data_IF_897189353360
#
_entry.id   IF_897189353360
#
_cell.length_a   1.000
_cell.length_b   1.000
_cell.length_c   1.000
_cell.angle_alpha   90.00
_cell.angle_beta   90.00
_cell.angle_gamma   90.00
#
_symmetry.space_group_name_H-M   'P 1'
#
loop_
_entity.id
_entity.type
_entity.pdbx_description
1 polymer ?
#
# COMPACT_ATOMS: atom_id res chain seq x y z
N UNK A 1 -27.92 11.97 -11.01
CA UNK A 1 -28.52 12.14 -9.52
C UNK A 1 -27.12 11.87 -8.93
N UNK A 2 -26.75 13.19 -8.53
CA UNK A 2 -25.68 13.45 -7.86
C UNK A 2 -25.32 12.41 -6.68
N UNK A 3 -24.41 12.08 -6.80
CA UNK A 3 -23.66 10.97 -5.68
C UNK A 3 -23.38 12.07 -4.68
N UNK A 4 -23.24 11.87 -3.75
CA UNK A 4 -22.78 12.53 -2.48
C UNK A 4 -21.38 11.86 -2.29
N UNK A 5 -20.90 12.57 -2.21
CA UNK A 5 -18.95 12.15 -1.98
C UNK A 5 -19.17 11.68 -0.40
N UNK A 6 -19.23 10.26 -0.03
CA UNK A 6 -18.90 10.46 1.16
C UNK A 6 -17.40 10.42 1.72
N UNK A 7 -17.20 11.44 2.94
CA UNK A 7 -15.94 12.47 3.62
C UNK A 7 -15.59 11.58 3.99
N UNK A 8 -14.74 10.55 4.87
CA UNK A 8 -13.86 10.56 5.86
C UNK A 8 -13.53 11.74 6.76
N UNK A 9 -14.02 12.48 7.91
CA UNK A 9 -13.50 13.49 8.66
C UNK A 9 -12.04 13.78 9.00
N UNK A 10 -11.92 12.82 9.32
CA UNK A 10 -10.65 12.57 10.12
C UNK A 10 -9.36 12.15 8.74
N UNK A 11 -9.33 11.76 7.83
CA UNK A 11 -9.19 11.70 6.36
C UNK A 11 -9.72 12.12 4.91
N UNK A 12 -9.97 13.74 5.05
CA UNK A 12 -10.62 14.27 4.18
C UNK A 12 -10.45 14.08 2.64
N UNK A 13 -8.54 13.34 2.44
CA UNK A 13 -8.32 13.67 1.57
C UNK A 13 -8.37 11.74 0.54
N UNK A 14 -9.15 11.09 1.54
CA UNK A 14 -9.63 9.42 1.40
C UNK A 14 -10.56 9.41 -0.14
N UNK A 15 -10.50 8.98 -0.97
CA UNK A 15 -11.52 8.23 -1.66
C UNK A 15 -12.01 6.85 -1.30
N UNK A 16 -13.02 7.60 -0.10
CA UNK A 16 -13.76 6.54 0.44
C UNK A 16 -14.16 5.15 -0.59
N UNK A 17 -15.09 5.79 -1.12
CA UNK A 17 -15.53 4.39 -2.49
C UNK A 17 -14.64 3.98 -3.01
N UNK A 18 -13.62 3.97 -3.46
CA UNK A 18 -12.72 3.67 -3.95
C UNK A 18 -11.78 2.73 -2.70
N UNK A 19 -11.22 3.34 -1.63
CA UNK A 19 -10.27 2.93 -0.42
C UNK A 19 -11.25 1.63 0.20
N UNK A 20 -12.63 1.62 0.51
CA UNK A 20 -13.66 0.06 0.18
C UNK A 20 -13.49 -0.52 -0.63
N UNK A 21 -13.77 -0.48 -1.90
CA UNK A 21 -13.53 -1.42 -3.27
C UNK A 21 -11.91 -2.56 -3.23
N UNK A 22 -10.99 -1.40 -2.95
CA UNK A 22 -9.81 -1.94 -2.55
C UNK A 22 -9.32 -2.61 -1.80
N UNK A 23 -9.96 -2.61 -0.53
CA UNK A 23 -10.15 -3.47 0.87
C UNK A 23 -10.58 -4.61 0.64
N UNK A 24 -12.20 -4.84 -0.30
CA UNK A 24 -12.85 -6.04 -0.16
C UNK A 24 -11.99 -6.74 -1.83
N UNK A 25 -10.99 -5.92 -2.17
CA UNK A 25 -10.65 -6.86 -2.93
C UNK A 25 -9.23 -7.57 -2.42
N UNK A 26 -8.59 -6.87 -1.59
CA UNK A 26 -7.47 -6.90 -1.25
C UNK A 26 -7.80 -8.54 0.13
N UNK A 27 -9.31 -8.45 0.41
CA UNK A 27 -9.68 -9.57 1.24
C UNK A 27 -10.13 -10.28 1.02
N UNK A 28 -10.25 -10.65 -0.80
CA UNK A 28 -10.98 -11.67 -1.25
C UNK A 28 -9.62 -12.45 -2.01
N UNK A 29 -8.38 -11.93 -2.12
CA UNK A 29 -7.15 -12.77 -2.35
C UNK A 29 -7.63 -13.96 -1.63
N UNK A 30 -6.87 -15.07 -2.23
CA UNK A 30 -6.85 -16.60 -1.15
C UNK A 30 -4.99 -16.73 -1.11
N UNK A 31 -4.62 -17.53 -0.07
CA UNK A 31 -3.33 -17.54 0.48
C UNK A 31 -2.46 -18.29 -0.75
N UNK A 32 -3.30 -19.45 -1.31
CA UNK A 32 -3.18 -20.09 -2.63
C UNK A 32 -2.44 -19.37 -3.96
N UNK A 33 -2.96 -17.98 -4.08
CA UNK A 33 -2.86 -17.22 -5.18
C UNK A 33 -1.84 -16.51 -4.59
N UNK A 34 -1.78 -16.33 -2.89
CA UNK A 34 -0.74 -15.17 -2.58
C UNK A 34 0.78 -15.60 -2.80
N UNK A 35 0.98 -17.17 -2.56
CA UNK A 35 1.93 -18.37 -2.57
C UNK A 35 2.27 -18.90 -3.79
N UNK A 36 2.13 -17.93 -4.45
CA UNK A 36 2.79 -17.80 -6.05
C UNK A 36 3.96 -17.85 -6.32
N UNK A 37 4.65 -17.64 -7.20
CA UNK A 37 6.09 -16.52 -7.92
C UNK A 37 5.66 -15.33 -7.34
N UNK A 38 6.21 -14.67 -7.08
CA UNK A 38 6.83 -13.19 -6.55
C UNK A 38 5.79 -11.96 -7.65
N UNK A 39 6.45 -12.11 -8.61
CA UNK A 39 6.23 -11.29 -10.33
C UNK A 39 4.54 -11.54 -10.43
N UNK A 40 3.80 -12.90 -10.25
CA UNK A 40 2.63 -12.85 -9.86
C UNK A 40 1.68 -12.34 -9.20
N UNK A 41 2.14 -13.02 -7.73
CA UNK A 41 1.70 -11.97 -6.76
C UNK A 41 1.60 -10.68 -6.29
N UNK A 42 2.97 -9.62 -7.19
CA UNK A 42 2.87 -8.91 -7.18
C UNK A 42 1.98 -7.84 -8.06
N UNK A 43 1.31 -8.21 -9.30
CA UNK A 43 0.18 -8.38 -10.13
C UNK A 43 -0.79 -8.11 -9.56
N UNK A 44 -1.13 -9.16 -8.51
CA UNK A 44 -2.90 -9.43 -8.01
C UNK A 44 -2.74 -8.20 -6.34
N UNK A 45 -1.45 -7.90 -5.81
CA UNK A 45 -1.39 -7.17 -4.95
C UNK A 45 -1.51 -5.47 -5.92
N UNK A 46 -1.18 -5.45 -6.76
CA UNK A 46 -1.58 -4.06 -7.22
C UNK A 46 -3.24 -4.08 -8.21
N UNK A 47 -3.21 -4.58 -8.67
CA UNK A 47 -4.87 -5.46 -9.27
C UNK A 47 -5.78 -4.93 -7.58
N UNK A 48 -5.70 -5.60 -6.24
CA UNK A 48 -6.41 -5.42 -5.42
C UNK A 48 -5.88 -3.82 -5.17
N UNK A 49 -5.18 -3.20 -5.28
CA UNK A 49 -5.15 -1.88 -5.07
C UNK A 49 -5.85 -0.75 -6.02
N UNK A 50 -6.27 -1.65 -6.99
CA UNK A 50 -6.57 -0.64 -8.12
C UNK A 50 -5.82 0.08 -8.87
N UNK A 51 -4.39 -0.02 -9.29
CA UNK A 51 -3.02 0.01 -9.54
C UNK A 51 -2.86 -0.90 -11.18
N UNK A 52 -2.46 -0.33 -12.19
CA UNK A 52 -1.73 -1.30 -13.34
C UNK A 52 0.08 -1.45 -12.84
N UNK A 53 -0.06 -2.36 -13.26
CA UNK A 53 1.48 -2.86 -13.26
C UNK A 53 1.68 -2.63 -14.89
N UNK A 54 2.77 -1.38 -14.41
CA UNK A 54 3.25 -0.46 -15.26
C UNK A 54 5.10 -0.68 -15.15
N UNK A 55 5.68 -1.68 -14.67
CA UNK A 55 7.32 -2.04 -14.44
C UNK A 55 7.91 -1.40 -15.18
N UNK A 56 7.71 -0.67 -16.30
CA UNK A 56 8.79 -0.23 -17.21
C UNK A 56 8.38 1.17 -17.91
N UNK A 57 6.99 1.80 -16.88
CA UNK A 57 7.04 2.98 -17.37
C UNK A 57 8.28 4.33 -16.93
N UNK A 58 8.56 4.86 -17.99
CA UNK A 58 9.37 6.67 -17.20
C UNK A 58 8.99 6.91 -15.79
N UNK A 59 9.50 7.35 -14.90
CA UNK A 59 9.27 7.87 -13.56
C UNK A 59 8.18 9.38 -13.88
N UNK A 60 7.32 9.44 -13.36
CA UNK A 60 6.19 10.22 -13.53
C UNK A 60 5.19 9.73 -14.77
N UNK A 61 5.20 8.92 -15.17
CA UNK A 61 4.47 8.66 -15.92
C UNK A 61 3.75 7.20 -15.83
N UNK A 62 3.45 7.17 -14.32
CA UNK A 62 3.09 6.13 -13.83
C UNK A 62 3.45 4.63 -13.44
N UNK A 63 5.14 4.99 -13.10
CA UNK A 63 5.88 3.80 -13.10
C UNK A 63 5.40 2.85 -11.32
N UNK A 64 4.86 2.03 -11.96
CA UNK A 64 4.84 0.99 -10.20
C UNK A 64 5.76 0.07 -10.27
N UNK A 65 6.56 0.22 -10.95
CA UNK A 65 8.23 -1.10 -10.67
C UNK A 65 8.38 -1.32 -9.34
N UNK A 66 7.96 -0.34 -8.98
CA UNK A 66 8.86 0.06 -7.17
C UNK A 66 7.59 -0.47 -6.13
N UNK A 67 6.26 -0.18 -6.59
CA UNK A 67 5.14 -0.66 -5.71
C UNK A 67 5.27 -2.24 -4.95
N UNK A 68 5.47 -2.14 -3.65
CA UNK A 68 5.67 -3.38 -3.13
C UNK A 68 6.47 -4.38 -3.56
N UNK A 69 7.87 -3.75 -3.98
CA UNK A 69 9.27 -4.36 -4.50
C UNK A 69 10.32 -3.51 -3.38
N UNK A 70 10.34 -2.95 -2.83
CA UNK A 70 11.15 -2.15 -1.61
C UNK A 70 10.63 -2.03 -0.35
N UNK A 71 11.34 -1.46 0.26
CA UNK A 71 10.95 -1.60 1.87
C UNK A 71 9.58 -0.40 2.43
N UNK A 72 10.02 0.75 1.57
CA UNK A 72 9.03 1.85 2.15
C UNK A 72 7.73 2.02 0.36
N UNK A 73 7.86 1.61 -0.48
CA UNK A 73 6.58 2.45 -0.97
C UNK A 73 5.35 0.75 -0.65
N UNK A 74 5.24 0.87 0.58
CA UNK A 74 4.15 -0.25 1.24
C UNK A 74 3.01 -0.36 1.27
N UNK A 75 2.42 1.23 0.95
CA UNK A 75 1.42 1.83 1.65
C UNK A 75 0.59 2.19 0.32
N UNK A 76 -0.53 1.26 0.56
CA UNK A 76 -1.53 1.31 -1.00
C UNK A 76 -2.46 2.74 -0.06
N UNK A 77 -2.74 4.08 -0.48
CA UNK A 77 -2.77 5.05 -0.63
C UNK A 77 -3.94 4.98 -1.71
N UNK A 78 -5.41 5.79 -1.12
CA UNK A 78 -6.14 5.74 -2.31
C UNK A 78 -7.00 7.16 -2.08
N UNK A 79 -6.97 8.17 -3.48
CA UNK A 79 -6.80 10.00 -2.90
C UNK A 79 -8.11 10.26 -3.78
N UNK A 80 -9.10 11.50 -3.25
CA UNK A 80 -9.65 11.98 -4.62
C UNK A 80 -8.87 12.65 -5.40
N UNK A 81 -9.44 12.81 -6.62
CA UNK A 81 -8.60 13.30 -7.66
C UNK A 81 -7.97 14.90 -6.63
N UNK A 82 -8.68 15.77 -6.76
CA UNK A 82 -8.06 17.18 -5.73
C UNK A 82 -6.96 17.09 -5.28
N UNK A 83 -6.32 15.65 -4.83
CA UNK A 83 -5.43 15.35 -3.44
C UNK A 83 -4.60 14.52 -4.73
N UNK A 84 -5.11 13.77 -5.43
CA UNK A 84 -3.59 13.50 -6.29
C UNK A 84 -2.70 14.24 -7.00
N UNK A 85 -3.13 15.22 -7.16
CA UNK A 85 -1.85 16.75 -7.92
C UNK A 85 -1.58 17.33 -6.84
N UNK A 86 -1.37 17.12 -5.34
CA UNK A 86 -0.99 17.79 -4.03
C UNK A 86 0.38 17.57 -4.25
N UNK A 87 1.18 18.67 -4.45
CA UNK A 87 3.02 18.54 -4.35
C UNK A 87 3.58 18.30 -2.43
N UNK A 88 4.74 17.91 -2.51
CA UNK A 88 5.19 17.74 -1.29
C UNK A 88 5.96 19.32 -1.27
N UNK A 89 5.09 19.53 -0.42
CA UNK A 89 6.11 21.05 0.13
C UNK A 89 7.05 21.65 0.95
N UNK A 90 7.85 20.23 1.41
CA UNK A 90 8.92 20.12 2.19
C UNK A 90 8.16 19.38 3.59
N UNK A 91 6.95 19.27 3.59
CA UNK A 91 5.99 18.65 4.81
C UNK A 91 6.93 17.06 5.32
N UNK A 92 7.09 16.31 4.04
CA UNK A 92 7.79 15.15 4.16
C UNK A 92 8.90 14.97 4.18
N UNK A 93 9.97 15.10 5.53
CA UNK A 93 11.37 15.00 5.12
C UNK A 93 11.81 13.52 4.41
N UNK A 94 12.68 13.96 3.36
CA UNK A 94 12.95 12.63 2.55
C UNK A 94 12.48 12.24 1.42
N UNK A 95 11.37 13.48 0.88
CA UNK A 95 10.31 13.15 -0.51
C UNK A 95 11.05 15.26 -1.23
N UNK A 96 11.24 14.51 -2.90
CA UNK A 96 11.35 16.16 -3.01
C UNK A 96 10.10 17.15 -3.36
N UNK A 97 10.78 18.14 -2.86
CA UNK A 97 9.93 19.20 -3.11
C UNK A 97 9.62 19.57 -4.86
N UNK A 98 7.86 19.40 -4.73
CA UNK A 98 7.39 19.96 -6.11
C UNK A 98 7.17 18.49 -6.81
N UNK A 99 7.16 17.28 -6.23
CA UNK A 99 6.90 16.14 -7.08
C UNK A 99 5.45 16.13 -7.63
N UNK A 100 5.29 16.12 -8.66
CA UNK A 100 3.91 16.13 -9.21
C UNK A 100 3.15 15.03 -9.47
N UNK A 101 2.79 14.54 -8.74
CA UNK A 101 2.57 12.73 -9.01
C UNK A 101 0.91 12.72 -9.91
N UNK A 102 0.39 13.70 -9.30
CA UNK A 102 -1.15 13.47 -10.09
C UNK A 102 -1.42 12.73 -11.43
N UNK A 103 -0.42 13.75 -12.44
CA UNK A 103 -0.52 12.39 -13.72
C UNK A 103 0.08 10.82 -13.62
N UNK A 104 0.98 10.20 -13.13
CA UNK A 104 1.25 9.16 -13.04
C UNK A 104 0.25 8.45 -12.36
N UNK A 105 -0.46 9.14 -11.18
CA UNK A 105 -1.92 8.49 -9.97
C UNK A 105 -3.05 7.81 -11.20
N UNK A 106 -3.07 9.22 -12.07
CA UNK A 106 -4.08 9.10 -12.96
C UNK A 106 -3.99 7.87 -14.03
N UNK A 107 -2.47 7.93 -14.84
CA UNK A 107 -1.81 6.52 -15.54
C UNK A 107 -2.37 5.60 -15.19
N UNK A 108 -1.63 4.83 -14.27
CA UNK A 108 -1.63 4.07 -13.32
C UNK A 108 -2.88 3.76 -12.45
N UNK A 109 -3.99 4.59 -12.56
CA UNK A 109 -5.05 3.87 -11.54
C UNK A 109 -6.18 3.31 -12.13
N UNK A 110 -6.67 2.21 -11.72
CA UNK A 110 -7.91 1.20 -12.72
C UNK A 110 -9.28 2.22 -12.47
N UNK A 111 -9.89 2.26 -13.24
CA UNK A 111 -11.30 3.54 -13.03
C UNK A 111 -12.31 2.29 -12.15
N UNK A 112 -12.36 1.33 -12.73
CA UNK A 112 -13.55 0.85 -12.19
C UNK A 112 -13.60 0.65 -10.58
N UNK A 113 -12.45 1.18 -9.44
CA UNK A 113 -13.03 1.21 -8.61
C UNK A 113 -13.66 1.96 -7.92
N UNK A 114 -13.78 3.38 -8.81
CA UNK A 114 -14.75 4.31 -8.51
C UNK A 114 -13.91 5.71 -8.62
N UNK A 115 -14.37 6.71 -7.88
CA UNK A 115 -13.43 8.05 -8.45
C UNK A 115 -12.25 8.28 -7.55
N UNK A 116 -11.56 9.20 -7.93
CA UNK A 116 -10.19 9.36 -7.34
C UNK A 116 -8.85 8.55 -7.81
N UNK A 117 -7.81 8.36 -7.21
CA UNK A 117 -6.60 7.48 -7.45
C UNK A 117 -6.35 6.79 -6.57
N UNK A 118 -5.41 5.46 -6.99
CA UNK A 118 -4.57 4.67 -6.54
C UNK A 118 -3.21 5.28 -6.85
N UNK A 119 -2.46 4.68 -5.03
CA UNK A 119 -1.11 4.65 -5.31
C UNK A 119 -0.13 4.28 -4.11
N UNK A 120 1.10 3.18 -4.72
CA UNK A 120 2.05 3.06 -3.75
C UNK A 120 2.46 4.59 -2.99
N UNK A 121 2.41 4.66 -1.60
CA UNK A 121 3.44 5.49 -1.08
C UNK A 121 3.87 5.05 -0.27
N UNK A 122 5.56 5.97 0.31
CA UNK A 122 6.36 5.86 1.63
C UNK A 122 5.83 5.77 3.15
N UNK A 123 5.89 4.38 3.33
CA UNK A 123 5.78 4.25 4.80
C UNK A 123 6.47 4.63 5.88
N UNK A 124 6.96 5.10 5.25
CA UNK A 124 8.20 6.46 6.69
C UNK A 124 7.52 6.73 7.68
N UNK A 125 7.20 6.53 8.93
CA UNK A 125 6.14 7.35 10.15
C UNK A 125 5.46 6.76 10.60
N UNK A 126 4.75 5.20 9.84
CA UNK A 126 4.18 5.17 10.12
C UNK A 126 3.41 4.12 11.25
N UNK A 127 4.64 3.96 11.88
CA UNK A 127 4.56 3.43 13.08
C UNK A 127 4.20 4.12 14.46
N UNK A 128 4.49 5.52 14.17
CA UNK A 128 3.53 6.79 15.11
C UNK A 128 2.26 6.47 15.37
N UNK A 129 1.70 6.83 16.28
CA UNK A 129 0.29 7.42 16.93
C UNK A 129 -0.41 8.45 16.80
N UNK A 130 -1.12 9.37 15.63
CA UNK A 130 -1.50 8.81 14.25
C UNK A 130 -0.21 8.46 13.55
N UNK A 131 -0.45 8.13 12.69
CA UNK A 131 0.92 7.61 12.05
C UNK A 131 1.28 8.96 10.40
N UNK A 132 2.26 8.81 10.96
CA UNK A 132 3.14 10.26 9.73
C UNK A 132 4.07 9.86 8.64
N UNK A 133 3.15 8.77 8.20
CA UNK A 133 3.62 8.96 6.57
C UNK A 133 3.18 9.38 5.77
N UNK A 134 3.35 9.11 4.17
CA UNK A 134 2.84 10.14 3.06
C UNK A 134 1.41 9.99 3.00
N UNK A 135 1.03 9.00 3.10
CA UNK A 135 -0.56 8.78 2.85
C UNK A 135 -1.45 9.50 3.90
N UNK A 136 -1.00 9.36 5.16
CA UNK A 136 -1.79 10.61 6.25
C UNK A 136 -1.14 11.87 6.34
N UNK A 137 -0.11 12.24 5.98
CA UNK A 137 0.11 13.54 6.20
C UNK A 137 0.03 14.52 5.04
N UNK A 138 0.38 14.20 4.03
CA UNK A 138 0.43 14.47 2.67
C UNK A 138 -0.58 14.27 1.78
N UNK A 139 -1.16 13.57 1.58
CA UNK A 139 -2.66 13.00 1.14
C UNK A 139 -3.61 13.55 2.13
N UNK A 140 -3.62 13.62 3.26
CA UNK A 140 -4.45 12.88 4.60
C UNK A 140 -5.74 11.85 3.96
N UNK A 141 -5.13 10.91 4.08
CA UNK A 141 -5.60 9.79 3.35
C UNK A 141 -5.37 8.65 4.20
N UNK A 142 -6.48 7.60 4.59
CA UNK A 142 -6.06 6.50 5.17
C UNK A 142 -5.47 5.66 3.53
N UNK A 143 -5.13 4.57 4.59
CA UNK A 143 -4.12 3.80 3.20
C UNK A 143 -5.91 2.39 3.36
N UNK A 144 -6.07 2.32 1.76
CA UNK A 144 -6.55 0.95 1.43
C UNK A 144 -6.39 -0.34 2.50
N UNK A 145 -4.37 -0.63 2.10
CA UNK A 145 -4.08 -1.24 2.55
C UNK A 145 -2.35 -1.43 2.72
N UNK A 146 -1.63 -2.28 3.81
CA UNK A 146 -0.33 -1.86 3.48
C UNK A 146 0.52 -3.56 3.46
N UNK A 147 1.06 -3.79 2.60
CA UNK A 147 1.89 -4.85 2.31
C UNK A 147 3.17 -4.80 4.20
N UNK A 148 3.35 -5.81 4.47
CA UNK A 148 4.24 -5.96 5.84
C UNK A 148 4.73 -7.31 5.62
N UNK A 149 6.11 -7.61 5.75
CA UNK A 149 6.63 -8.99 5.79
C UNK A 149 6.78 -9.85 7.09
N UNK A 150 6.79 -11.02 7.24
CA UNK A 150 6.40 -11.37 8.38
C UNK A 150 7.44 -11.83 9.28
N UNK A 151 8.21 -12.11 10.41
CA UNK A 151 9.14 -12.40 10.59
C UNK A 151 8.96 -13.65 11.26
N UNK A 152 10.14 -13.89 11.87
CA UNK A 152 11.54 -14.02 11.78
C UNK A 152 12.52 -14.78 10.36
N UNK A 153 11.81 -15.26 9.38
CA UNK A 153 12.19 -15.65 8.53
C UNK A 153 12.22 -14.99 7.18
N UNK A 154 10.79 -13.63 7.25
CA UNK A 154 10.65 -12.80 5.96
C UNK A 154 10.32 -13.91 4.93
N UNK A 155 9.66 -15.12 5.39
CA UNK A 155 9.30 -15.55 3.37
C UNK A 155 8.03 -15.44 3.18
N UNK A 156 7.30 -15.39 4.34
CA UNK A 156 5.45 -14.36 4.65
C UNK A 156 5.02 -13.22 4.40
N UNK A 157 3.98 -12.63 3.78
CA UNK A 157 3.36 -11.11 3.83
C UNK A 157 2.84 -11.47 4.05
N UNK A 158 2.14 -10.04 4.54
CA UNK A 158 0.45 -9.69 5.05
C UNK A 158 0.29 -9.03 4.78
N UNK A 159 -0.78 -8.49 4.48
CA UNK A 159 -1.93 -7.31 4.07
C UNK A 159 -2.84 -6.93 4.99
N UNK A 160 -2.50 -5.70 5.37
CA UNK A 160 -3.55 -5.31 6.63
C UNK A 160 -3.99 -4.12 5.99
N UNK A 161 -5.62 -3.87 6.88
CA UNK A 161 -5.58 -2.58 6.68
C UNK A 161 -5.22 -1.08 7.86
N UNK A 162 -5.85 0.13 7.05
CA UNK A 162 -5.34 1.30 7.92
C UNK A 162 -5.57 0.85 9.58
N UNK A 163 -6.35 0.00 10.02
CA UNK A 163 -6.85 -0.25 11.73
C UNK A 163 -5.51 -1.15 12.37
N UNK A 164 -4.44 -1.62 11.22
CA UNK A 164 -3.69 -2.96 11.51
C UNK A 164 -4.66 -4.33 11.56
N UNK A 165 -5.77 -4.24 11.09
CA UNK A 165 -6.70 -5.49 10.65
C UNK A 165 -6.64 -6.55 9.85
N UNK A 166 -6.29 -7.19 9.89
CA UNK A 166 -6.11 -8.97 9.00
C UNK A 166 -6.53 -8.29 7.63
N UNK A 167 -6.09 -8.32 6.27
CA UNK A 167 -7.01 -8.97 5.11
C UNK A 167 -6.42 -10.07 4.61
N UNK A 168 -5.56 -10.71 4.35
CA UNK A 168 -4.82 -11.73 3.38
C UNK A 168 -3.72 -11.61 3.64
N UNK A 169 -2.59 -12.90 3.53
CA UNK A 169 -1.62 -13.41 3.49
C UNK A 169 -0.59 -14.43 2.43
N UNK A 170 0.03 -14.56 2.33
CA UNK A 170 1.06 -15.41 1.56
C UNK A 170 2.30 -15.63 1.69
N UNK A 171 2.71 -17.10 1.41
CA UNK A 171 4.16 -17.33 1.71
C UNK A 171 4.45 -17.31 0.01
N UNK A 172 4.99 -16.19 -0.73
CA UNK A 172 5.25 -16.38 -2.46
C UNK A 172 6.66 -17.33 -2.11
N UNK A 173 7.35 -17.37 -3.77
CA UNK A 173 8.08 -17.85 -4.34
C UNK A 173 8.84 -17.28 -5.45
N UNK A 174 10.10 -17.82 -5.58
CA UNK A 174 10.73 -16.99 -6.91
C UNK A 174 11.64 -16.03 -6.67
N UNK A 175 11.75 -14.63 -7.42
CA UNK A 175 12.52 -13.49 -7.21
C UNK A 175 11.97 -12.24 -6.53
N UNK A 176 11.45 -12.96 -5.00
CA UNK A 176 11.23 -11.90 -4.25
C UNK A 176 12.24 -10.79 -3.65
N UNK A 177 11.93 -9.73 -3.26
CA UNK A 177 12.55 -8.41 -2.18
C UNK A 177 13.51 -8.63 -1.83
N UNK A 178 15.09 -8.52 -1.80
CA UNK A 178 15.81 -8.95 -1.25
C UNK A 178 15.97 -9.06 0.27
N UNK A 179 16.01 -9.94 1.29
CA UNK A 179 16.06 -9.78 2.73
C UNK A 179 15.94 -8.67 3.41
N UNK A 180 16.87 -8.04 3.09
CA UNK A 180 17.04 -6.61 3.54
C UNK A 180 16.20 -5.81 3.48
N UNK A 181 15.25 -6.12 2.62
CA UNK A 181 14.52 -5.17 2.14
C UNK A 181 13.25 -5.20 2.84
N UNK A 182 12.57 -6.90 2.98
CA UNK A 182 11.65 -7.31 3.88
C UNK A 182 11.78 -7.19 5.12
N UNK A 183 13.00 -7.37 5.65
CA UNK A 183 13.55 -6.59 6.99
C UNK A 183 13.34 -5.30 7.51
N UNK A 184 13.87 -4.41 6.52
CA UNK A 184 13.93 -2.94 6.94
C UNK A 184 11.87 -2.51 6.82
N UNK A 185 11.22 -3.28 5.90
CA UNK A 185 9.92 -3.07 6.11
C UNK A 185 8.99 -3.56 7.11
N UNK A 186 9.58 -4.50 7.68
CA UNK A 186 9.06 -5.04 9.15
C UNK A 186 9.31 -4.24 10.26
N UNK A 187 10.60 -3.95 10.43
CA UNK A 187 11.35 -2.78 11.07
C UNK A 187 10.84 -1.31 11.31
N UNK A 188 9.88 -1.10 9.68
CA UNK A 188 9.40 -0.13 9.93
C UNK A 188 7.66 0.53 10.86
N UNK A 189 7.46 -0.66 11.04
CA UNK A 189 5.98 -1.10 11.60
C UNK A 189 6.41 -1.75 12.88
N UNK A 190 7.26 -2.36 13.49
CA UNK A 190 7.73 -2.92 15.12
C UNK A 190 7.29 -2.27 16.05
N UNK A 191 6.67 -2.87 16.87
CA UNK A 191 5.87 -1.89 18.16
C UNK A 191 4.73 -1.17 17.56
N UNK A 192 3.99 -1.07 16.11
CA UNK A 192 3.10 -0.87 15.85
C UNK A 192 1.46 -1.22 15.93
N UNK A 193 0.71 -0.97 15.35
CA UNK A 193 -0.68 -1.52 14.81
C UNK A 193 -0.75 -2.61 13.89
N UNK A 194 0.30 -2.09 12.82
CA UNK A 194 0.55 -3.21 11.36
C UNK A 194 1.45 -4.37 12.13
N UNK A 195 2.13 -4.39 12.95
CA UNK A 195 2.98 -5.54 13.03
C UNK A 195 2.12 -6.64 13.61
N UNK A 196 1.00 -6.71 14.20
CA UNK A 196 0.57 -7.77 15.01
C UNK A 196 0.03 -9.02 14.35
N UNK A 197 -0.54 -8.63 13.16
CA UNK A 197 -1.01 -9.90 12.29
C UNK A 197 0.30 -10.79 11.37
N UNK A 198 1.35 -9.74 11.24
CA UNK A 198 2.97 -10.12 10.65
C UNK A 198 3.76 -11.12 11.74
N UNK A 199 3.62 -10.58 12.93
CA UNK A 199 3.57 -11.20 14.09
C UNK A 199 3.27 -12.79 14.43
N UNK A 200 1.84 -12.68 14.36
CA UNK A 200 1.35 -13.97 14.32
C UNK A 200 1.02 -14.96 12.91
N UNK A 201 1.45 -14.38 11.94
CA UNK A 201 1.39 -15.15 10.57
C UNK A 201 2.85 -16.25 10.77
N UNK A 202 3.92 -15.11 11.28
CA UNK A 202 5.19 -15.70 11.13
C UNK A 202 5.33 -16.66 12.50
N UNK A 203 4.84 -16.62 13.00
CA UNK A 203 5.51 -17.74 14.20
C UNK A 203 4.54 -18.85 14.21
N UNK A 204 3.34 -18.63 13.27
CA UNK A 204 2.70 -20.15 12.86
C UNK A 204 3.46 -20.65 11.36
N UNK A 205 4.23 -19.80 10.93
CA UNK A 205 4.78 -20.40 9.77
C UNK A 205 6.40 -21.36 10.36
N UNK A 206 6.41 -20.86 11.19
CA UNK A 206 7.84 -21.37 12.49
C UNK A 206 7.71 -22.71 12.72
N UNK A 207 6.26 -23.12 13.07
CA UNK A 207 5.90 -24.57 13.52
C UNK A 207 5.59 -25.21 12.31
N UNK A 208 5.73 -25.06 11.28
CA UNK A 208 5.60 -25.61 9.84
C UNK A 208 6.90 -26.69 9.37
#
# INVERSE_FOLDING_TARGET
MSSSIEIDKDYPGTAVKRMKACKERASSLKTDELSKDWAEVRRRVLWAGGLKDLPDAQPGYGYTGHSFNDWNHCDLCTMIDQESFNENKGEVKGIAIGNQLGPGIKIASIPELGPGGSWSTCMMGCNSDPPKDVAHVQFKSRIAFKLVWCPPEFKSFVLVDDAGGYLSHGTPTGTMPALRERQFNYKMVEGSKYAKEAERIGKSSSEQ
#
